data_IF_821281488729
#
_entry.id   IF_821281488729
#
_cell.length_a   1.000
_cell.length_b   1.000
_cell.length_c   1.000
_cell.angle_alpha   90.00
_cell.angle_beta   90.00
_cell.angle_gamma   90.00
#
_symmetry.space_group_name_H-M   'P 1'
#
loop_
_entity.id
_entity.type
_entity.pdbx_description
1 polymer ?
#
# COMPACT_ATOMS: atom_id res chain seq x y z
N UNK A 1 -1.68 -8.74 -2.13
CA UNK A 1 -1.83 -7.40 -1.01
C UNK A 1 -2.66 -7.40 0.51
N UNK A 2 -4.34 -7.70 0.51
CA UNK A 2 -4.86 -7.96 1.10
C UNK A 2 -4.49 -8.82 2.52
N UNK A 3 -4.38 -9.86 2.45
CA UNK A 3 -3.50 -10.92 3.28
C UNK A 3 -2.54 -11.20 3.94
N UNK A 4 -1.46 -10.72 2.84
CA UNK A 4 -0.25 -10.39 3.36
C UNK A 4 0.54 -8.99 4.57
N UNK A 5 -0.11 -7.63 4.18
CA UNK A 5 -0.15 -6.63 4.73
C UNK A 5 -1.20 -6.15 5.27
N UNK A 6 -1.99 -7.52 6.08
CA UNK A 6 -3.27 -7.01 7.04
C UNK A 6 -3.58 -6.14 7.17
N UNK A 7 -4.55 -5.38 6.90
CA UNK A 7 -5.02 -3.61 7.01
C UNK A 7 -6.22 -3.41 6.68
N UNK A 8 -6.93 -2.67 6.58
CA UNK A 8 -7.87 -2.09 5.30
C UNK A 8 -7.50 -0.48 5.07
N UNK A 9 -8.03 -0.58 3.47
CA UNK A 9 -7.98 0.35 2.49
C UNK A 9 -9.06 1.20 3.12
N UNK A 10 -9.19 2.62 3.11
CA UNK A 10 -10.07 3.63 3.21
C UNK A 10 -9.54 5.15 2.87
N UNK A 11 -10.65 6.26 2.19
CA UNK A 11 -10.34 7.50 2.29
C UNK A 11 -10.36 7.63 3.48
N UNK A 12 -9.78 8.99 3.44
CA UNK A 12 -9.46 9.98 4.46
C UNK A 12 -9.43 11.43 3.58
N UNK A 13 -9.69 12.54 4.70
CA UNK A 13 -9.76 13.62 3.90
C UNK A 13 -8.23 14.22 4.32
N UNK A 14 -7.52 14.46 2.62
CA UNK A 14 -5.91 14.79 2.38
C UNK A 14 -6.03 16.01 3.18
N UNK A 15 -6.08 16.97 3.21
CA UNK A 15 -6.14 18.65 3.70
C UNK A 15 -5.86 17.91 5.34
N UNK A 16 -6.97 17.20 6.03
CA UNK A 16 -7.26 16.72 7.40
C UNK A 16 -5.53 15.97 7.34
N UNK A 17 -5.59 15.08 6.84
CA UNK A 17 -4.48 13.84 6.80
C UNK A 17 -3.24 14.79 6.65
N UNK A 18 -2.88 15.59 5.94
CA UNK A 18 -1.52 16.21 5.49
C UNK A 18 -1.13 17.56 6.86
N UNK A 19 -2.32 17.93 7.16
CA UNK A 19 -2.17 19.14 8.20
C UNK A 19 -1.52 18.65 9.43
N UNK A 20 -0.82 19.75 10.24
CA UNK A 20 0.32 19.32 11.40
C UNK A 20 0.21 20.34 12.55
N UNK A 21 -0.26 19.83 13.74
CA UNK A 21 -0.46 18.09 13.55
C UNK A 21 -1.84 17.49 13.00
N UNK A 22 -1.58 16.09 12.45
CA UNK A 22 -2.25 15.52 11.77
C UNK A 22 -4.06 15.47 11.94
N UNK A 23 -4.67 15.52 11.77
CA UNK A 23 -6.10 15.28 11.62
C UNK A 23 -7.01 13.97 10.81
N UNK A 24 -7.30 12.84 11.51
CA UNK A 24 -8.07 11.62 10.77
C UNK A 24 -9.87 12.41 10.74
N UNK A 25 -9.99 12.48 9.13
CA UNK A 25 -11.15 12.88 9.06
C UNK A 25 -11.73 12.02 7.76
N UNK A 26 -13.21 11.45 8.48
CA UNK A 26 -13.88 10.63 7.21
C UNK A 26 -14.91 11.15 6.20
N UNK A 27 -15.14 11.31 5.29
CA UNK A 27 -17.01 11.46 4.54
C UNK A 27 -17.49 10.78 5.45
N UNK A 28 -18.71 12.07 6.32
CA UNK A 28 -19.84 11.68 6.55
C UNK A 28 -20.69 10.48 5.73
N UNK A 29 -21.48 9.72 6.90
CA UNK A 29 -22.63 9.14 5.88
C UNK A 29 -23.78 9.94 5.49
N UNK A 30 -24.06 10.71 6.31
CA UNK A 30 -25.23 11.95 6.39
C UNK A 30 -24.82 12.82 5.06
N UNK A 31 -23.39 13.62 5.15
CA UNK A 31 -22.71 14.41 3.65
C UNK A 31 -21.59 13.92 3.49
N UNK A 32 -21.81 12.97 2.57
CA UNK A 32 -20.52 12.36 1.90
C UNK A 32 -19.75 13.06 0.96
N UNK A 33 -20.23 14.61 0.79
CA UNK A 33 -19.10 15.66 0.50
C UNK A 33 -18.74 16.31 1.04
N UNK A 34 -18.55 16.25 2.64
CA UNK A 34 -17.88 17.11 3.82
C UNK A 34 -16.90 16.04 4.44
N UNK A 35 -15.95 16.49 4.96
CA UNK A 35 -14.95 15.64 5.97
C UNK A 35 -15.73 15.83 7.00
N UNK A 36 -15.50 14.93 8.25
CA UNK A 36 -16.05 15.26 9.30
C UNK A 36 -15.21 15.91 10.72
N UNK A 37 -14.57 16.91 9.75
CA UNK A 37 -13.79 17.90 11.05
C UNK A 37 -14.91 18.86 11.30
N UNK A 38 -14.35 19.47 12.35
CA UNK A 38 -15.21 19.81 13.37
C UNK A 38 -15.12 21.01 12.98
N UNK A 39 -13.72 21.57 13.07
CA UNK A 39 -13.25 22.83 13.10
C UNK A 39 -13.29 23.70 11.45
N UNK A 40 -13.19 22.87 10.55
CA UNK A 40 -13.05 22.92 8.95
C UNK A 40 -13.71 22.10 8.37
N UNK A 41 -14.77 22.54 7.50
CA UNK A 41 -15.86 21.57 6.09
C UNK A 41 -14.69 21.66 4.93
N UNK A 42 -14.24 20.75 4.50
CA UNK A 42 -13.39 21.24 3.38
C UNK A 42 -14.46 19.63 2.72
N UNK A 43 -14.41 19.73 1.26
CA UNK A 43 -14.91 19.30 0.11
C UNK A 43 -14.24 18.15 0.34
N UNK A 44 -15.11 16.67 0.54
CA UNK A 44 -14.43 15.24 1.00
C UNK A 44 -14.19 14.78 -0.57
N UNK A 45 -14.97 14.93 -1.52
CA UNK A 45 -14.92 14.05 -3.04
C UNK A 45 -13.38 14.69 -3.68
N UNK A 46 -13.32 15.43 -3.41
CA UNK A 46 -12.22 16.13 -4.14
C UNK A 46 -10.87 16.30 -3.58
N UNK A 47 -11.31 15.99 -2.04
CA UNK A 47 -9.56 16.09 -1.37
C UNK A 47 -9.30 14.78 -0.34
N UNK A 48 -9.62 13.79 -0.91
CA UNK A 48 -10.11 12.25 -0.67
C UNK A 48 -8.48 11.67 -0.76
N UNK A 49 -7.80 11.04 0.15
CA UNK A 49 -6.69 10.11 -0.19
C UNK A 49 -6.70 9.01 0.43
N UNK A 50 -6.32 7.67 -0.50
CA UNK A 50 -6.42 6.19 0.24
C UNK A 50 -5.15 6.24 1.31
N UNK A 51 -6.06 5.89 2.09
CA UNK A 51 -5.11 5.45 3.40
C UNK A 51 -4.96 3.66 3.59
N UNK A 52 -4.00 3.26 3.88
CA UNK A 52 -3.98 1.63 4.82
C UNK A 52 -3.80 1.78 5.92
N UNK A 53 -4.55 1.01 6.98
CA UNK A 53 -4.83 1.56 8.29
C UNK A 53 -4.65 0.00 8.75
N UNK A 54 -3.41 -0.49 9.34
CA UNK A 54 -2.78 -1.41 10.29
C UNK A 54 -3.64 -1.21 11.72
N UNK A 55 -3.55 -2.15 12.37
CA UNK A 55 -4.04 -2.40 13.51
C UNK A 55 -3.12 -3.23 14.33
N UNK A 56 -1.97 -3.10 15.01
CA UNK A 56 -1.02 -3.89 15.31
C UNK A 56 -0.79 -3.15 17.69
N UNK A 57 0.29 -2.81 17.66
CA UNK A 57 0.31 -2.72 19.31
C UNK A 57 -0.34 -0.83 19.37
N UNK A 58 0.31 -0.61 18.26
CA UNK A 58 -0.64 1.02 17.71
C UNK A 58 -1.48 0.80 16.36
N UNK A 59 -2.43 2.22 16.32
CA UNK A 59 -2.66 2.51 14.71
C UNK A 59 -1.40 2.93 14.20
N UNK A 60 -1.22 2.48 13.22
CA UNK A 60 -0.54 3.14 11.74
C UNK A 60 -1.47 3.51 10.09
N UNK A 61 -1.12 4.47 10.10
CA UNK A 61 -1.82 5.22 8.57
C UNK A 61 -0.77 5.82 7.93
N UNK A 62 -0.75 5.04 7.33
CA UNK A 62 0.15 5.07 5.33
C UNK A 62 -0.28 5.26 4.25
N UNK A 63 -0.36 7.02 4.12
CA UNK A 63 -0.70 7.68 2.63
C UNK A 63 -0.49 6.69 1.44
N UNK A 64 -1.52 6.16 0.62
CA UNK A 64 -0.92 5.64 -0.66
C UNK A 64 -1.14 6.60 -1.81
N UNK A 65 -0.07 7.26 -1.92
CA UNK A 65 -0.42 8.26 -3.57
C UNK A 65 -0.81 7.49 -4.71
N UNK A 66 -1.48 8.38 -5.24
CA UNK A 66 -1.65 7.71 -6.98
C UNK A 66 -0.59 7.27 -7.12
N UNK A 67 -0.58 6.10 -8.41
CA UNK A 67 1.00 5.74 -8.83
C UNK A 67 0.68 6.94 -10.32
N UNK A 68 2.38 7.53 -10.64
CA UNK A 68 2.53 8.50 -12.20
C UNK A 68 3.34 7.86 -12.49
N UNK A 69 3.57 7.59 -13.67
CA UNK A 69 3.94 6.90 -14.93
C UNK A 69 5.54 7.26 -14.92
N UNK A 70 5.96 8.38 -14.10
CA UNK A 70 7.35 8.71 -14.22
C UNK A 70 7.99 8.04 -12.49
N UNK A 71 7.11 7.76 -12.04
CA UNK A 71 7.60 7.41 -10.22
C UNK A 71 8.42 6.00 -10.67
N UNK A 72 9.19 6.09 -9.00
CA UNK A 72 10.33 5.14 -9.63
C UNK A 72 9.48 4.28 -8.72
N UNK A 73 9.34 2.61 -8.79
CA UNK A 73 9.22 1.13 -8.29
C UNK A 73 10.24 1.14 -7.07
N UNK A 74 10.77 2.17 -6.55
CA UNK A 74 11.63 2.00 -5.53
C UNK A 74 11.45 3.01 -4.03
N UNK A 75 11.98 2.32 -2.66
CA UNK A 75 11.00 2.75 -1.61
C UNK A 75 11.89 4.44 -1.39
N UNK A 76 11.34 5.39 -0.75
CA UNK A 76 12.13 6.82 -0.83
C UNK A 76 12.90 6.49 0.68
N UNK A 77 14.04 6.11 0.18
CA UNK A 77 15.32 6.71 1.22
C UNK A 77 15.07 7.57 2.19
N UNK A 78 14.78 8.68 2.20
CA UNK A 78 14.35 9.92 2.64
C UNK A 78 13.38 9.61 3.96
N UNK A 79 12.38 9.08 3.69
CA UNK A 79 11.17 8.55 4.29
C UNK A 79 11.62 7.89 5.54
N UNK A 80 11.97 6.63 4.73
CA UNK A 80 12.42 5.35 5.60
C UNK A 80 13.13 5.63 6.99
N UNK A 81 14.56 7.04 6.74
CA UNK A 81 15.02 7.57 7.90
C UNK A 81 14.85 8.77 8.99
N UNK A 82 14.11 10.11 7.82
CA UNK A 82 13.94 11.10 8.55
C UNK A 82 12.94 11.62 8.46
N UNK A 83 11.79 11.00 7.59
CA UNK A 83 10.45 11.85 6.71
C UNK A 83 10.66 12.24 5.52
N UNK A 84 10.46 12.49 4.58
CA UNK A 84 10.66 12.77 3.49
C UNK A 84 10.02 14.40 3.37
N UNK A 85 10.77 15.07 2.91
CA UNK A 85 10.09 16.79 2.77
C UNK A 85 9.40 17.40 1.22
N UNK A 86 9.89 16.16 0.83
CA UNK A 86 8.97 16.56 -0.30
C UNK A 86 7.55 16.13 -0.23
N UNK A 87 6.99 15.46 0.31
CA UNK A 87 5.69 14.99 0.59
C UNK A 87 5.05 14.14 -1.05
N UNK A 88 3.87 14.43 -1.04
CA UNK A 88 3.22 14.12 -2.25
C UNK A 88 4.40 14.28 -3.60
N UNK A 89 5.22 15.21 -3.72
CA UNK A 89 6.20 15.54 -4.90
C UNK A 89 7.27 14.55 -4.97
N UNK A 90 7.23 13.70 -4.00
CA UNK A 90 8.88 12.35 -3.73
C UNK A 90 7.99 11.15 -5.38
N UNK A 91 9.07 11.09 -6.18
CA UNK A 91 8.83 10.03 -6.90
C UNK A 91 9.15 8.35 -6.88
N UNK A 92 9.28 8.01 -5.32
CA UNK A 92 9.84 7.02 -4.51
C UNK A 92 8.22 7.01 -3.72
N UNK A 93 8.24 5.43 -3.42
CA UNK A 93 7.23 5.11 -2.32
C UNK A 93 7.62 5.38 -0.79
N UNK A 94 6.41 6.33 -0.02
CA UNK A 94 6.93 6.28 0.86
C UNK A 94 6.73 5.40 2.14
N UNK A 95 6.11 3.86 1.47
CA UNK A 95 6.45 2.53 2.29
C UNK A 95 6.08 1.31 1.50
N UNK A 96 6.86 0.58 1.99
CA UNK A 96 6.84 -1.27 1.12
C UNK A 96 5.02 -1.00 0.25
N UNK A 97 3.84 -0.66 1.69
CA UNK A 97 2.90 -1.09 1.10
C UNK A 97 2.20 0.21 -0.11
N UNK A 98 2.55 1.45 -0.33
CA UNK A 98 2.35 2.45 -1.43
C UNK A 98 3.36 1.97 -2.74
N UNK A 99 4.60 0.97 -2.60
CA UNK A 99 4.95 0.68 -3.38
C UNK A 99 4.34 -0.91 -4.04
N UNK A 100 3.66 -1.40 -3.19
CA UNK A 100 2.69 -2.31 -3.80
C UNK A 100 1.32 -1.84 -4.26
N UNK A 101 0.81 -1.44 -4.28
CA UNK A 101 -0.21 0.04 -4.26
C UNK A 101 0.23 -0.08 -6.16
N UNK A 102 1.33 0.68 -6.11
CA UNK A 102 1.74 1.10 -7.37
C UNK A 102 1.87 0.04 -8.19
N UNK A 103 2.18 -1.17 -7.94
CA UNK A 103 2.71 -2.06 -8.96
C UNK A 103 1.44 -2.76 -9.15
N UNK A 104 0.40 -2.85 -8.28
CA UNK A 104 -0.89 -3.47 -8.45
C UNK A 104 -1.30 -2.45 -9.53
N UNK A 105 -1.49 -0.97 -9.45
CA UNK A 105 -1.67 -0.16 -10.23
C UNK A 105 -1.73 -0.42 -11.74
N UNK A 106 0.11 -0.35 -11.98
CA UNK A 106 0.56 -0.48 -12.97
C UNK A 106 0.37 -1.88 -13.79
N UNK A 107 0.00 -2.51 -13.01
CA UNK A 107 -0.08 -4.41 -14.08
C UNK A 107 -1.22 -4.34 -14.25
N UNK A 108 -2.19 -4.33 -13.51
CA UNK A 108 -3.96 -4.40 -13.36
C UNK A 108 -4.65 -3.20 -13.47
N UNK A 109 -4.30 -2.38 -13.83
CA UNK A 109 -4.89 -0.96 -13.95
C UNK A 109 -5.92 -0.52 -13.05
N UNK A 110 -5.84 -1.16 -11.25
CA UNK A 110 -6.99 -1.08 -10.40
C UNK A 110 -6.86 0.43 -10.34
N UNK A 111 -7.91 1.33 -9.84
CA UNK A 111 -8.11 2.59 -8.96
C UNK A 111 -7.61 2.18 -7.62
N UNK A 112 -7.85 3.43 -7.23
CA UNK A 112 -7.67 3.72 -5.40
C UNK A 112 -9.06 3.12 -4.98
N UNK A 113 -10.45 3.49 -5.84
CA UNK A 113 -11.88 3.21 -5.51
C UNK A 113 -11.93 1.01 -5.49
N UNK A 114 -11.53 1.00 -6.62
CA UNK A 114 -11.02 -0.95 -6.75
C UNK A 114 -10.77 -1.17 -5.49
N UNK A 115 -9.20 -0.61 -5.27
CA UNK A 115 -8.70 -1.43 -3.48
C UNK A 115 -9.62 -1.09 -2.47
N UNK A 116 -10.32 0.20 -2.68
CA UNK A 116 -11.67 0.33 -1.10
C UNK A 116 -12.22 -0.51 -1.17
N UNK A 117 -12.96 -0.54 -2.60
CA UNK A 117 -14.05 -2.13 -2.78
C UNK A 117 -13.43 -3.21 -2.37
N UNK A 118 -12.51 -3.37 -2.85
CA UNK A 118 -12.12 -5.05 -2.64
C UNK A 118 -11.67 -5.21 -1.56
N UNK A 119 -10.77 -4.30 -0.66
CA UNK A 119 -10.56 -4.63 0.87
C UNK A 119 -11.84 -4.50 1.65
N UNK A 120 -12.98 -4.15 1.27
CA UNK A 120 -14.01 -4.00 1.81
C UNK A 120 -14.78 -5.43 1.89
N UNK A 121 -14.64 -6.21 0.83
CA UNK A 121 -15.22 -7.61 0.13
C UNK A 121 -14.36 -8.35 0.86
N UNK A 122 -13.44 -8.34 1.17
CA UNK A 122 -12.20 -9.03 2.04
C UNK A 122 -12.36 -9.27 3.34
N UNK A 123 -12.57 -8.36 3.99
CA UNK A 123 -13.00 -8.32 5.50
C UNK A 123 -14.29 -8.59 5.43
N UNK A 124 -15.27 -8.23 5.36
CA UNK A 124 -16.59 -8.51 5.73
C UNK A 124 -16.71 -10.21 5.17
N UNK A 125 -16.04 -10.44 4.27
CA UNK A 125 -15.94 -12.24 4.16
C UNK A 125 -15.27 -12.69 4.88
N UNK A 126 -14.08 -12.24 5.59
CA UNK A 126 -13.73 -12.68 6.46
C UNK A 126 -14.28 -12.81 7.75
N UNK A 127 -14.81 -11.75 8.44
CA UNK A 127 -15.66 -11.65 9.86
C UNK A 127 -16.63 -12.39 9.70
N UNK A 128 -17.47 -12.63 8.39
CA UNK A 128 -18.45 -13.81 8.34
C UNK A 128 -18.04 -15.01 8.96
N UNK A 129 -16.69 -15.28 8.22
CA UNK A 129 -16.21 -16.58 8.50
C UNK A 129 -16.19 -16.73 9.70
N UNK A 130 -15.59 -16.60 10.63
CA UNK A 130 -15.00 -16.04 11.77
C UNK A 130 -16.28 -16.26 13.03
N UNK A 131 -17.02 -15.70 12.31
CA UNK A 131 -18.84 -16.04 13.04
C UNK A 131 -19.15 -17.30 13.22
N UNK A 132 -18.96 -18.23 12.03
CA UNK A 132 -19.47 -19.02 11.74
C UNK A 132 -18.44 -20.72 12.16
N UNK A 133 -17.62 -20.47 12.75
CA UNK A 133 -16.76 -21.20 13.39
C UNK A 133 -17.71 -22.66 14.45
N UNK A 134 -18.87 -23.09 14.05
CA UNK A 134 -19.12 -24.43 14.54
C UNK A 134 -20.33 -24.92 13.31
N UNK A 135 -19.36 -26.20 12.82
CA UNK A 135 -20.05 -26.81 11.92
C UNK A 135 -19.75 -26.55 10.52
N UNK A 136 -18.85 -27.34 10.07
CA UNK A 136 -19.21 -28.63 8.71
C UNK A 136 -17.81 -28.70 8.25
N UNK A 137 -18.10 -29.89 7.62
CA UNK A 137 -16.40 -30.31 6.95
C UNK A 137 -16.93 -30.23 5.56
N UNK A 138 -15.17 -29.83 4.80
CA UNK A 138 -15.44 -30.03 3.54
C UNK A 138 -15.97 -29.38 2.58
N UNK A 139 -15.18 -28.34 1.73
CA UNK A 139 -14.91 -28.81 0.11
C UNK A 139 -13.64 -27.44 -0.26
N UNK A 140 -13.05 -28.32 -0.88
CA UNK A 140 -11.73 -27.21 -1.49
C UNK A 140 -12.47 -26.51 -2.18
N UNK A 141 -12.04 -24.87 -2.08
CA UNK A 141 -12.52 -23.84 -2.74
C UNK A 141 -11.56 -23.46 -3.74
N UNK A 142 -11.75 -23.76 -5.03
CA UNK A 142 -11.25 -23.23 -6.07
C UNK A 142 -11.18 -21.94 -6.30
N UNK A 143 -10.13 -20.99 -5.53
CA UNK A 143 -10.17 -19.83 -5.52
C UNK A 143 -9.29 -19.77 -6.85
N UNK A 144 -9.88 -18.69 -8.18
CA UNK A 144 -9.59 -18.38 -8.86
C UNK A 144 -8.28 -17.05 -8.85
N UNK A 145 -7.28 -16.96 -9.49
CA UNK A 145 -6.05 -15.98 -9.10
C UNK A 145 -6.87 -14.45 -8.76
N UNK A 146 -7.08 -14.27 -7.42
CA UNK A 146 -7.03 -12.80 -6.88
C UNK A 146 -6.25 -12.07 -7.81
N UNK A 147 -6.68 -10.38 -8.05
CA UNK A 147 -6.42 -10.13 -9.09
C UNK A 147 -5.29 -9.00 -7.82
N UNK A 148 -5.29 -9.36 -6.26
CA UNK A 148 -4.14 -8.77 -5.39
C UNK A 148 -3.34 -9.91 -4.84
N UNK A 149 -3.14 -11.07 -6.10
CA UNK A 149 -1.99 -11.90 -5.83
C UNK A 149 -1.05 -11.31 -6.96
N UNK A 150 -0.24 -10.30 -6.90
CA UNK A 150 1.13 -9.87 -7.07
C UNK A 150 1.97 -10.07 -5.92
N UNK A 151 2.98 -11.47 -6.46
CA UNK A 151 4.06 -11.39 -6.46
C UNK A 151 4.86 -10.95 -6.27
N UNK A 152 6.04 -9.67 -5.53
CA UNK A 152 6.90 -8.89 -5.40
C UNK A 152 8.32 -9.59 -5.63
N UNK A 153 9.48 -9.46 -6.20
CA UNK A 153 10.20 -10.09 -6.34
C UNK A 153 11.57 -9.06 -6.39
N UNK A 154 12.44 -8.91 -5.26
CA UNK A 154 13.57 -7.88 -4.70
C UNK A 154 14.66 -8.26 -6.04
N UNK A 155 15.23 -7.19 -6.53
CA UNK A 155 15.84 -7.40 -7.69
C UNK A 155 17.52 -6.13 -7.86
N UNK A 156 18.28 -6.94 -8.01
CA UNK A 156 19.33 -6.05 -8.24
C UNK A 156 19.17 -4.88 -9.04
N UNK A 157 19.25 -3.06 -8.24
CA UNK A 157 18.95 -1.86 -8.86
C UNK A 157 19.89 -1.56 -10.03
N UNK A 158 21.68 -2.07 -10.02
CA UNK A 158 22.50 -2.19 -11.04
C UNK A 158 22.10 -2.94 -12.15
N UNK A 159 21.16 -4.14 -11.70
CA UNK A 159 21.15 -5.12 -12.54
C UNK A 159 19.67 -4.23 -13.41
N UNK A 160 18.78 -3.93 -12.63
CA UNK A 160 17.38 -3.76 -13.62
C UNK A 160 17.73 -2.11 -14.38
N UNK A 161 18.52 -1.43 -13.70
CA UNK A 161 19.14 -0.13 -14.58
C UNK A 161 19.56 -0.86 -16.13
N UNK A 162 20.27 -1.69 -15.80
CA UNK A 162 20.80 -1.97 -17.41
C UNK A 162 20.01 -3.39 -17.82
N UNK A 163 18.40 -3.56 -17.52
CA UNK A 163 17.62 -4.17 -18.53
C UNK A 163 17.74 -5.58 -17.64
N UNK A 164 18.10 -5.70 -16.73
CA UNK A 164 18.47 -7.42 -16.31
C UNK A 164 18.04 -7.33 -14.87
N UNK A 165 17.14 -8.05 -14.97
CA UNK A 165 16.16 -9.06 -13.61
C UNK A 165 17.41 -9.80 -12.93
N UNK A 166 17.94 -9.65 -11.74
CA UNK A 166 18.48 -10.56 -11.25
C UNK A 166 18.51 -10.27 -9.54
N UNK A 167 18.38 -11.34 -8.92
CA UNK A 167 17.73 -11.93 -7.84
C UNK A 167 19.20 -11.78 -6.74
N UNK A 168 19.05 -11.90 -5.53
CA UNK A 168 20.14 -12.19 -4.57
C UNK A 168 20.73 -13.33 -4.76
N UNK A 169 21.98 -13.78 -4.34
CA UNK A 169 22.57 -14.99 -3.81
C UNK A 169 21.94 -15.76 -2.62
N UNK A 170 21.88 -16.28 -2.43
CA UNK A 170 21.37 -17.52 -1.15
C UNK A 170 21.75 -17.05 -0.01
N UNK A 171 23.32 -16.41 0.42
CA UNK A 171 23.26 -15.23 1.72
C UNK A 171 23.08 -14.01 1.89
N UNK A 172 22.21 -13.12 0.53
CA UNK A 172 21.81 -12.24 0.10
C UNK A 172 22.70 -11.11 0.51
N UNK A 173 23.84 -11.19 0.01
CA UNK A 173 25.45 -10.72 0.28
C UNK A 173 25.35 -9.88 -0.96
N UNK A 174 25.07 -10.78 -2.32
CA UNK A 174 25.42 -10.17 -3.51
C UNK A 174 24.53 -10.57 -4.21
N UNK A 175 24.12 -9.63 -5.60
CA UNK A 175 23.58 -10.67 -6.73
C UNK A 175 23.82 -11.27 -7.34
N UNK A 176 23.21 -12.54 -8.17
CA UNK A 176 23.75 -13.42 -8.24
C UNK A 176 24.12 -13.47 -10.27
N UNK A 177 24.44 -12.35 -10.42
CA UNK A 177 25.02 -11.69 -11.55
C UNK A 177 25.97 -11.93 -11.30
N UNK A 178 27.04 -12.06 -12.46
CA UNK A 178 28.57 -12.49 -12.26
C UNK A 178 29.38 -11.10 -12.62
N UNK A 179 28.69 -9.57 -12.47
CA UNK A 179 29.62 -8.75 -11.65
C UNK A 179 29.33 -8.73 -9.60
N UNK A 180 28.62 -9.39 -9.50
CA UNK A 180 28.56 -9.73 -8.10
C UNK A 180 28.01 -8.16 -7.28
N UNK A 181 26.92 -7.71 -7.99
CA UNK A 181 26.96 -6.64 -6.99
C UNK A 181 26.27 -6.37 -5.64
N UNK A 182 27.36 -5.78 -4.76
CA UNK A 182 26.73 -5.63 -3.75
C UNK A 182 25.39 -5.89 -2.97
N UNK A 183 24.51 -6.72 -2.61
CA UNK A 183 23.02 -7.23 -1.74
C UNK A 183 22.80 -6.56 -0.61
N UNK A 184 22.92 -4.73 -0.15
CA UNK A 184 23.06 -4.13 1.03
C UNK A 184 21.79 -4.47 1.34
N UNK A 185 21.75 -5.63 2.78
CA UNK A 185 20.69 -5.40 3.22
C UNK A 185 20.54 -4.14 4.49
N UNK A 186 21.86 -3.20 3.90
CA UNK A 186 21.90 -1.87 4.92
C UNK A 186 20.14 -1.57 4.46
N UNK A 187 19.60 -0.74 5.77
CA UNK A 187 18.50 -0.02 5.78
C UNK A 187 18.90 1.08 5.21
N UNK A 188 18.75 1.41 3.85
CA UNK A 188 19.35 2.72 3.06
C UNK A 188 18.92 3.55 2.92
#
# INVERSE_FOLDING_TARGET
LLKEHQGIFTFLCEICFDSKPRIISKGTKDSPSVCSNLAAKHSFHNNKCLVHIVRSTSLKYSKIRQFQEHFQFDVCRHEVRYGCLREDSCHFAHSFIELKVWLLQQYSGMTHEDIVQESKKYWQQTEAHAGKASSSLGAPRTHGPSTFDLQMKFVCGQCWRNGQVVEPDKDLKYCSAKARHCWTKERR
#
